data_IF_247697991521
#
_entry.id   IF_247697991521
#
_cell.length_a   1.000
_cell.length_b   1.000
_cell.length_c   1.000
_cell.angle_alpha   90.00
_cell.angle_beta   90.00
_cell.angle_gamma   90.00
#
_symmetry.space_group_name_H-M   'P 1'
#
loop_
_entity.id
_entity.type
_entity.pdbx_description
1 polymer ?
#
# COMPACT_ATOMS: atom_id res chain seq x y z
N UNK A 1 -36.33 -1.18 8.28
CA UNK A 1 -35.29 -2.21 7.80
C UNK A 1 -35.84 -3.35 6.36
N UNK A 2 -37.59 -3.53 6.35
CA UNK A 2 -38.00 -3.70 4.82
C UNK A 2 -37.92 -3.07 4.09
N UNK A 3 -37.76 -1.92 3.84
CA UNK A 3 -37.53 -1.30 2.14
C UNK A 3 -35.85 -1.61 2.24
N UNK A 4 -35.30 -1.65 3.00
CA UNK A 4 -33.75 -2.05 2.56
C UNK A 4 -33.47 -3.25 2.03
N UNK A 5 -34.31 -4.26 2.64
CA UNK A 5 -34.13 -5.52 2.65
C UNK A 5 -34.83 -6.17 1.23
N UNK A 6 -35.91 -5.35 0.93
CA UNK A 6 -36.47 -5.23 -0.87
C UNK A 6 -35.81 -4.29 -1.61
N UNK A 7 -34.82 -3.33 -1.13
CA UNK A 7 -33.88 -2.87 -2.50
C UNK A 7 -33.17 -3.96 -2.84
N UNK A 8 -32.45 -4.76 -1.59
CA UNK A 8 -31.52 -5.75 -1.76
C UNK A 8 -31.72 -7.19 -2.73
N UNK A 9 -33.25 -7.67 -2.39
CA UNK A 9 -33.61 -8.57 -3.01
C UNK A 9 -34.31 -8.59 -4.47
N UNK A 10 -34.95 -7.55 -5.12
CA UNK A 10 -35.68 -7.48 -6.22
C UNK A 10 -35.05 -6.34 -6.87
N UNK A 11 -33.99 -5.84 -6.98
CA UNK A 11 -33.45 -4.46 -7.32
C UNK A 11 -32.07 -4.67 -7.63
N UNK A 12 -31.10 -5.36 -6.36
CA UNK A 12 -30.02 -5.43 -6.18
C UNK A 12 -29.56 -6.98 -6.62
N UNK A 13 -30.04 -7.84 -6.17
CA UNK A 13 -29.91 -9.22 -6.57
C UNK A 13 -30.04 -9.21 -8.02
N UNK A 14 -31.16 -9.45 -8.74
CA UNK A 14 -31.29 -9.37 -10.20
C UNK A 14 -30.38 -8.83 -11.17
N UNK A 15 -30.05 -7.16 -10.70
CA UNK A 15 -28.65 -6.79 -10.93
C UNK A 15 -27.62 -7.40 -11.27
N UNK A 16 -27.05 -8.10 -10.38
CA UNK A 16 -25.81 -8.88 -10.07
C UNK A 16 -26.30 -10.39 -10.62
N UNK A 17 -27.41 -10.90 -10.72
CA UNK A 17 -27.59 -11.93 -11.46
C UNK A 17 -27.55 -11.85 -13.27
N UNK A 18 -27.43 -10.39 -13.31
CA UNK A 18 -27.96 -9.98 -15.11
C UNK A 18 -26.31 -10.33 -15.06
N UNK A 19 -25.42 -9.37 -14.17
CA UNK A 19 -24.28 -9.16 -14.37
C UNK A 19 -23.36 -10.81 -14.70
N UNK A 20 -23.76 -11.75 -14.17
CA UNK A 20 -22.61 -13.12 -13.63
C UNK A 20 -23.63 -13.98 -15.03
N UNK A 21 -24.74 -13.67 -15.52
CA UNK A 21 -24.87 -14.61 -16.02
C UNK A 21 -24.22 -14.13 -17.59
N UNK A 22 -24.49 -12.67 -17.78
CA UNK A 22 -23.64 -11.90 -18.71
C UNK A 22 -22.35 -12.47 -19.05
N UNK A 23 -21.06 -12.19 -17.59
CA UNK A 23 -20.14 -13.11 -18.01
C UNK A 23 -19.74 -14.80 -17.86
N UNK A 24 -20.59 -15.28 -17.92
CA UNK A 24 -21.22 -17.18 -17.91
C UNK A 24 -21.05 -16.93 -19.50
N UNK A 25 -21.88 -16.36 -19.89
CA UNK A 25 -22.05 -15.86 -21.62
C UNK A 25 -20.60 -15.49 -22.27
N UNK A 26 -19.80 -14.91 -21.59
CA UNK A 26 -18.77 -14.69 -22.39
C UNK A 26 -17.35 -15.36 -22.18
N UNK A 27 -17.75 -16.05 -21.10
CA UNK A 27 -16.19 -17.63 -20.52
C UNK A 27 -16.29 -17.94 -22.11
N UNK A 28 -17.06 -18.42 -22.79
CA UNK A 28 -16.62 -19.10 -23.44
C UNK A 28 -15.70 -18.56 -25.29
N UNK A 29 -15.71 -17.13 -24.71
CA UNK A 29 -15.12 -16.11 -26.09
C UNK A 29 -14.07 -15.53 -25.45
N UNK A 30 -13.57 -15.73 -24.11
CA UNK A 30 -12.15 -15.49 -23.57
C UNK A 30 -11.28 -16.30 -23.99
N UNK A 31 -10.19 -15.44 -24.45
CA UNK A 31 -8.64 -15.91 -24.43
C UNK A 31 -8.60 -17.14 -23.69
N UNK A 32 -7.76 -18.13 -24.04
CA UNK A 32 -7.00 -19.33 -22.90
C UNK A 32 -6.19 -18.49 -22.04
N UNK A 33 -5.22 -17.56 -23.06
CA UNK A 33 -3.93 -17.06 -22.51
C UNK A 33 -4.45 -15.58 -22.29
N UNK A 34 -4.28 -15.03 -20.99
CA UNK A 34 -4.28 -13.56 -21.03
C UNK A 34 -3.40 -12.98 -22.11
N UNK A 35 -3.72 -11.98 -23.07
CA UNK A 35 -2.81 -11.70 -24.01
C UNK A 35 -2.27 -9.79 -23.93
N UNK A 36 -3.04 -9.54 -22.61
CA UNK A 36 -3.02 -7.83 -22.36
C UNK A 36 -3.68 -6.91 -23.21
N UNK A 37 -3.68 -6.06 -22.75
CA UNK A 37 -4.86 -5.29 -23.52
C UNK A 37 -4.43 -4.64 -24.82
N UNK A 38 -3.24 -4.34 -24.73
CA UNK A 38 -2.23 -4.22 -26.50
C UNK A 38 -2.61 -4.97 -27.46
N UNK A 39 -3.24 -6.49 -27.32
CA UNK A 39 -4.29 -7.32 -28.54
C UNK A 39 -5.31 -6.88 -28.90
N UNK A 40 -6.00 -5.62 -27.69
CA UNK A 40 -7.41 -5.92 -28.22
C UNK A 40 -8.04 -4.57 -29.22
N UNK A 41 -8.66 -4.22 -29.92
CA UNK A 41 -8.89 -3.17 -30.96
C UNK A 41 -8.71 -2.34 -30.70
N UNK A 42 -7.31 -1.20 -30.34
CA UNK A 42 -7.34 0.50 -29.61
C UNK A 42 -6.67 0.28 -28.50
N UNK A 43 -6.40 -1.14 -28.27
CA UNK A 43 -5.48 -1.30 -27.28
C UNK A 43 -4.62 -0.75 -26.87
N UNK A 44 -3.75 -0.59 -27.51
CA UNK A 44 -2.00 0.28 -27.83
C UNK A 44 -2.48 1.94 -26.94
N UNK A 45 -3.22 2.53 -27.71
CA UNK A 45 -3.73 4.04 -27.70
C UNK A 45 -4.20 3.89 -26.00
N UNK A 46 -5.35 3.05 -25.79
CA UNK A 46 -5.82 2.99 -24.76
C UNK A 46 -4.72 2.73 -23.45
N UNK A 47 -3.43 1.75 -23.64
CA UNK A 47 -2.09 1.85 -22.36
C UNK A 47 -1.24 2.70 -22.69
N UNK A 48 -1.25 3.73 -23.80
CA UNK A 48 -0.91 4.96 -23.53
C UNK A 48 -1.66 6.03 -22.77
N UNK A 49 -2.94 6.20 -23.09
CA UNK A 49 -3.54 6.78 -22.28
C UNK A 49 -3.59 6.51 -20.67
N UNK A 50 -3.22 5.68 -20.59
CA UNK A 50 -3.40 4.74 -19.19
C UNK A 50 -2.01 5.13 -18.16
N UNK A 51 -1.47 4.84 -19.09
CA UNK A 51 0.07 5.47 -18.83
C UNK A 51 0.02 7.21 -18.49
N UNK A 52 -0.36 7.52 -19.29
CA UNK A 52 -0.20 9.15 -18.80
C UNK A 52 -0.98 9.45 -18.02
N UNK A 53 -2.42 9.21 -17.58
CA UNK A 53 -3.36 9.16 -16.59
C UNK A 53 -2.62 9.05 -15.55
N UNK A 54 -2.07 7.40 -15.05
CA UNK A 54 -1.33 7.25 -14.05
C UNK A 54 -0.33 8.18 -13.37
N UNK A 55 0.81 8.26 -14.47
CA UNK A 55 2.23 8.51 -13.88
C UNK A 55 1.96 9.66 -13.95
N UNK A 56 1.18 10.53 -14.65
CA UNK A 56 1.04 11.93 -15.22
C UNK A 56 1.93 12.72 -15.30
N UNK A 57 2.62 11.92 -16.52
CA UNK A 57 3.77 12.25 -17.18
C UNK A 57 3.74 11.66 -18.73
N UNK A 58 4.64 12.43 -19.70
CA UNK A 58 4.99 11.43 -20.87
C UNK A 58 5.53 10.97 -21.14
N UNK A 59 6.41 9.77 -20.04
CA UNK A 59 7.13 8.69 -20.11
C UNK A 59 6.01 7.66 -20.61
N UNK A 60 7.33 7.50 -22.01
CA UNK A 60 6.69 6.01 -22.47
C UNK A 60 6.77 4.62 -22.18
N UNK A 61 6.28 3.34 -22.17
CA UNK A 61 5.97 2.56 -21.61
C UNK A 61 7.76 1.89 -21.90
N UNK A 62 8.45 2.14 -23.07
CA UNK A 62 10.09 1.82 -22.53
C UNK A 62 10.55 2.45 -21.98
N UNK A 63 10.48 4.03 -21.71
CA UNK A 63 11.54 4.38 -20.66
C UNK A 63 10.74 3.93 -19.05
N UNK A 64 9.24 4.00 -18.86
CA UNK A 64 9.14 3.19 -17.52
C UNK A 64 9.94 1.73 -17.39
N UNK A 65 10.10 0.69 -18.35
CA UNK A 65 10.60 -0.60 -17.95
C UNK A 65 11.75 -0.35 -18.04
N UNK A 66 12.37 0.40 -18.47
CA UNK A 66 13.97 1.15 -18.30
C UNK A 66 14.35 1.31 -16.81
N UNK A 67 13.33 2.23 -16.57
CA UNK A 67 13.16 2.82 -15.44
C UNK A 67 13.09 1.70 -13.92
N UNK A 68 12.66 0.71 -14.38
CA UNK A 68 11.80 -0.56 -13.27
C UNK A 68 13.00 -1.45 -13.41
N UNK A 69 13.87 -1.19 -14.64
CA UNK A 69 15.16 -2.60 -14.24
C UNK A 69 16.44 -1.61 -14.04
N UNK A 70 16.36 -0.43 -13.99
CA UNK A 70 17.39 0.15 -12.83
C UNK A 70 17.00 0.43 -11.72
N UNK A 71 16.02 0.53 -11.23
CA UNK A 71 15.30 0.28 -10.07
C UNK A 71 15.29 -0.86 -9.63
N UNK A 72 15.07 -1.76 -9.50
CA UNK A 72 15.73 -3.50 -9.57
C UNK A 72 16.95 -4.14 -9.18
N UNK A 73 17.65 -2.85 -10.09
CA UNK A 73 19.61 -3.39 -9.90
C UNK A 73 19.77 -2.77 -8.91
N UNK A 74 19.61 -1.07 -8.50
CA UNK A 74 20.06 -0.73 -7.55
C UNK A 74 19.27 -1.01 -6.28
N UNK A 75 17.60 -1.11 -5.92
CA UNK A 75 17.05 -2.31 -4.82
C UNK A 75 18.10 -3.84 -4.27
N UNK A 76 18.33 -4.46 -5.16
CA UNK A 76 18.93 -5.65 -4.99
C UNK A 76 20.49 -5.86 -4.52
N UNK A 77 21.19 -3.99 -4.58
CA UNK A 77 22.50 -3.73 -4.24
C UNK A 77 22.31 -3.40 -2.93
N UNK A 78 21.12 -2.55 -2.49
CA UNK A 78 21.08 -1.93 -1.32
C UNK A 78 20.65 -3.28 -0.37
N UNK A 79 19.69 -4.72 -0.92
CA UNK A 79 19.30 -5.42 -0.12
C UNK A 79 20.72 -6.34 0.50
N UNK A 80 21.54 -6.78 -0.80
CA UNK A 80 23.08 -7.31 -0.24
C UNK A 80 23.36 -6.67 0.81
N UNK A 81 23.30 -5.77 0.78
CA UNK A 81 23.71 -4.51 1.86
C UNK A 81 23.57 -4.52 2.76
N UNK A 82 22.29 -4.70 3.19
CA UNK A 82 21.20 -5.26 4.52
C UNK A 82 21.71 -6.60 4.51
N UNK A 83 21.63 -7.28 4.05
CA UNK A 83 22.14 -8.83 4.21
C UNK A 83 23.64 -8.98 4.85
N UNK A 84 24.57 -8.38 4.16
CA UNK A 84 25.69 -7.95 4.58
C UNK A 84 26.14 -7.28 6.20
N UNK A 85 25.22 -6.46 6.65
CA UNK A 85 25.46 -6.12 7.98
C UNK A 85 24.59 -6.87 8.59
N UNK A 86 23.94 -8.20 8.39
CA UNK A 86 23.26 -9.15 9.40
C UNK A 86 24.62 -9.82 9.43
N UNK A 87 25.76 -10.34 8.78
CA UNK A 87 26.26 -11.34 8.63
C UNK A 87 25.97 -12.16 8.36
N UNK A 88 24.38 -12.22 7.44
CA UNK A 88 24.43 -13.56 6.51
C UNK A 88 24.87 -14.38 5.83
N UNK A 89 25.88 -15.79 6.26
CA UNK A 89 26.69 -16.11 4.70
C UNK A 89 25.55 -16.94 3.91
N UNK A 90 25.32 -16.17 2.71
CA UNK A 90 24.32 -16.67 1.78
C UNK A 90 24.07 -16.34 0.50
N UNK A 91 23.60 -16.30 -0.61
CA UNK A 91 23.00 -15.36 -1.53
C UNK A 91 21.83 -14.96 -1.11
N UNK A 92 21.55 -13.38 -1.85
CA UNK A 92 20.05 -12.98 -1.34
C UNK A 92 18.95 -13.54 -1.83
N UNK A 93 19.03 -15.05 -2.35
CA UNK A 93 18.21 -15.66 -2.60
C UNK A 93 17.70 -16.90 -1.12
N UNK A 94 18.71 -16.98 -0.79
CA UNK A 94 18.92 -17.31 0.41
C UNK A 94 18.49 -16.86 2.12
N UNK A 95 19.05 -15.22 1.64
CA UNK A 95 18.71 -14.50 2.46
C UNK A 95 17.03 -14.29 2.54
N UNK A 96 15.87 -13.60 1.62
CA UNK A 96 14.79 -13.84 1.54
C UNK A 96 14.00 -15.22 2.43
N UNK A 97 14.64 -15.82 1.60
CA UNK A 97 14.25 -17.85 2.55
C UNK A 97 14.53 -17.27 3.87
N UNK A 98 15.71 -17.05 4.37
CA UNK A 98 15.57 -16.71 5.89
C UNK A 98 14.35 -16.10 6.68
N UNK A 99 14.54 -15.04 5.50
CA UNK A 99 13.66 -14.24 6.64
C UNK A 99 12.13 -14.37 6.76
N UNK A 100 11.42 -15.17 5.44
CA UNK A 100 10.06 -15.33 5.10
C UNK A 100 9.91 -17.01 6.20
N UNK A 101 10.57 -17.31 5.91
CA UNK A 101 10.83 -18.79 6.37
C UNK A 101 10.73 -18.47 8.41
N UNK A 102 11.80 -17.58 9.02
CA UNK A 102 12.20 -17.38 9.89
C UNK A 102 10.85 -17.15 10.80
N UNK A 103 10.45 -17.90 11.73
CA UNK A 103 9.12 -17.98 12.88
C UNK A 103 9.24 -16.80 13.92
N UNK A 104 10.67 -16.38 13.90
CA UNK A 104 10.69 -14.51 14.63
C UNK A 104 10.30 -13.48 13.90
N UNK A 105 10.00 -13.60 12.88
CA UNK A 105 9.41 -12.51 11.88
C UNK A 105 7.84 -12.68 11.91
N UNK A 106 7.42 -13.69 12.34
CA UNK A 106 5.42 -12.88 12.52
C UNK A 106 5.37 -13.10 14.33
N UNK A 107 3.52 -12.61 14.40
CA UNK A 107 3.13 -12.59 15.60
C UNK A 107 2.40 -14.07 15.26
N UNK A 108 2.46 -14.35 16.82
CA UNK A 108 1.42 -15.70 16.93
C UNK A 108 -0.33 -15.45 16.25
N UNK A 109 -0.65 -16.25 15.70
CA UNK A 109 -1.83 -16.49 15.16
C UNK A 109 -2.91 -16.58 15.91
N UNK A 110 -2.83 -15.44 17.25
CA UNK A 110 -3.58 -15.59 18.31
C UNK A 110 -3.89 -14.21 18.32
N UNK A 111 -5.25 -13.92 19.26
CA UNK A 111 -6.04 -12.89 19.82
C UNK A 111 -4.88 -11.79 20.21
N UNK A 112 -3.95 -11.92 21.44
CA UNK A 112 -2.87 -11.42 21.94
C UNK A 112 -1.66 -10.92 20.54
N UNK A 113 -1.55 -11.64 19.46
CA UNK A 113 -0.83 -11.48 18.63
C UNK A 113 -0.92 -10.45 17.55
N UNK A 114 -2.14 -10.41 17.39
CA UNK A 114 -3.04 -9.16 16.60
C UNK A 114 -2.97 -8.13 17.35
N UNK A 115 -2.65 -8.45 18.99
CA UNK A 115 -2.90 -6.90 19.50
C UNK A 115 -1.75 -6.59 19.56
N UNK A 116 -0.53 -7.22 19.35
CA UNK A 116 0.68 -7.21 19.12
C UNK A 116 1.03 -6.49 18.38
N UNK A 117 0.86 -6.65 17.09
CA UNK A 117 0.80 -6.52 15.68
C UNK A 117 0.31 -4.66 15.77
N UNK A 118 -0.99 -4.46 16.62
CA UNK A 118 -1.48 -3.35 16.78
C UNK A 118 -0.85 -2.50 17.38
N UNK A 119 -0.59 -3.06 18.75
CA UNK A 119 0.58 -2.28 19.86
C UNK A 119 1.39 -1.73 18.62
N UNK A 120 3.08 -2.47 18.25
CA UNK A 120 3.91 -2.43 17.83
C UNK A 120 3.83 -0.99 16.57
N UNK A 121 2.88 -1.13 16.01
CA UNK A 121 2.42 -0.49 14.50
C UNK A 121 2.01 0.99 15.14
N UNK A 122 1.34 0.57 16.41
CA UNK A 122 1.07 2.14 17.02
C UNK A 122 2.08 2.83 17.80
N UNK A 123 3.14 2.34 18.38
CA UNK A 123 4.14 2.71 18.64
C UNK A 123 5.16 3.30 17.54
N UNK A 124 5.11 2.66 16.91
CA UNK A 124 6.08 3.16 15.15
C UNK A 124 5.65 4.53 14.56
N UNK A 125 4.30 4.70 14.99
CA UNK A 125 3.87 5.83 14.25
C UNK A 125 3.73 6.78 15.35
N UNK A 126 3.67 6.72 16.88
CA UNK A 126 3.64 7.38 17.86
C UNK A 126 5.49 7.69 17.91
N UNK A 127 6.33 7.31 17.88
CA UNK A 127 7.89 7.50 17.46
C UNK A 127 8.09 8.19 16.18
N UNK A 128 7.76 7.72 15.24
CA UNK A 128 7.96 9.08 14.18
C UNK A 128 7.14 10.64 13.95
N UNK A 129 6.03 10.66 14.91
CA UNK A 129 4.99 11.12 15.00
C UNK A 129 6.17 12.81 16.17
N UNK A 130 6.28 12.22 16.96
CA UNK A 130 7.20 12.67 17.80
C UNK A 130 8.44 13.60 17.04
N UNK A 131 8.91 12.93 15.81
CA UNK A 131 10.07 13.64 14.88
C UNK A 131 9.80 14.52 14.41
N UNK A 132 8.32 14.85 13.46
CA UNK A 132 7.64 15.37 12.42
C UNK A 132 7.61 16.78 12.51
N UNK A 133 7.47 17.33 13.81
CA UNK A 133 7.93 19.12 13.89
C UNK A 133 9.27 19.50 13.13
N UNK A 134 10.06 18.44 13.37
CA UNK A 134 11.82 18.86 13.33
C UNK A 134 12.18 18.91 11.63
N UNK A 135 10.87 17.67 10.56
CA UNK A 135 11.25 17.74 9.03
C UNK A 135 9.94 18.60 8.49
N UNK A 136 9.13 18.81 8.96
CA UNK A 136 7.82 19.73 8.45
C UNK A 136 7.12 20.71 8.92
N UNK A 137 7.40 21.77 8.54
CA UNK A 137 6.35 22.63 8.90
C UNK A 137 5.06 23.13 8.85
N UNK A 138 4.35 22.23 9.03
CA UNK A 138 2.76 21.66 8.75
C UNK A 138 2.55 20.11 9.30
N UNK A 139 1.72 20.50 9.77
CA UNK A 139 1.38 18.93 10.36
C UNK A 139 0.00 18.73 10.19
N UNK A 140 -0.62 17.37 10.31
CA UNK A 140 -2.31 17.23 10.21
C UNK A 140 -3.12 17.74 11.69
N UNK A 141 -4.27 18.55 11.35
CA UNK A 141 -4.67 18.10 12.52
C UNK A 141 -5.79 17.26 13.31
N UNK A 142 -5.83 16.09 12.27
CA UNK A 142 -6.76 14.82 12.50
C UNK A 142 -5.58 14.51 13.48
N UNK A 143 -5.69 13.55 14.21
CA UNK A 143 -5.24 12.11 15.01
C UNK A 143 -5.43 10.81 14.27
N UNK A 144 -4.48 9.79 14.45
CA UNK A 144 -4.34 8.81 13.79
C UNK A 144 -4.44 7.78 14.49
N UNK A 145 -5.52 6.70 14.39
CA UNK A 145 -5.29 5.83 15.29
C UNK A 145 -5.14 4.47 14.50
N UNK A 146 -4.38 3.17 14.74
CA UNK A 146 -4.28 1.87 14.19
C UNK A 146 -5.43 1.02 14.81
N UNK A 147 -6.23 0.32 13.97
CA UNK A 147 -7.45 -0.72 13.99
C UNK A 147 -7.18 -1.77 13.28
N UNK A 148 -7.57 -2.92 13.66
CA UNK A 148 -8.24 -3.99 13.35
C UNK A 148 -9.27 -3.45 12.19
N UNK A 149 -9.39 -3.78 11.16
CA UNK A 149 -10.58 -4.41 10.15
C UNK A 149 -11.34 -5.42 11.13
N UNK A 150 -12.70 -4.45 11.14
CA UNK A 150 -13.67 -5.42 11.62
C UNK A 150 -13.81 -6.98 10.55
N UNK A 151 -13.93 -8.13 11.94
CA UNK A 151 -13.35 -9.55 11.31
C UNK A 151 -14.45 -10.33 10.18
N UNK A 152 -15.59 -9.45 10.03
CA UNK A 152 -16.93 -9.90 9.38
C UNK A 152 -16.32 -8.96 7.53
N UNK A 153 -14.94 -8.40 7.89
CA UNK A 153 -14.49 -7.32 6.82
C UNK A 153 -13.40 -7.70 6.11
N UNK A 154 -12.40 -8.37 7.32
CA UNK A 154 -11.04 -8.73 6.68
C UNK A 154 -10.99 -9.93 5.58
N UNK A 155 -10.13 -10.05 5.51
CA UNK A 155 -9.46 -10.96 4.00
C UNK A 155 -8.11 -11.02 3.92
N UNK A 156 -7.87 -12.48 4.22
CA UNK A 156 -6.96 -12.66 4.33
C UNK A 156 -5.94 -12.82 2.92
N UNK A 157 -5.01 -12.22 3.37
CA UNK A 157 -3.76 -11.26 2.57
C UNK A 157 -4.50 -9.96 1.87
N UNK A 158 -5.19 -9.79 1.73
CA UNK A 158 -5.62 -8.00 1.85
C UNK A 158 -4.84 -6.82 2.77
N UNK A 159 -4.60 -5.96 1.48
CA UNK A 159 -3.49 -5.00 2.11
C UNK A 159 -3.80 -4.54 3.18
N UNK A 160 -3.33 -3.79 3.98
CA UNK A 160 -3.64 -2.72 4.99
C UNK A 160 -4.08 -1.58 4.11
N UNK A 161 -5.05 -0.51 4.79
CA UNK A 161 -5.26 1.02 4.06
C UNK A 161 -5.49 2.12 5.25
N UNK A 162 -5.56 3.04 4.96
CA UNK A 162 -5.39 4.50 5.25
C UNK A 162 -7.71 4.50 4.86
N UNK A 163 -8.19 5.18 6.31
CA UNK A 163 -9.35 5.80 5.70
C UNK A 163 -8.94 7.44 6.55
N UNK A 164 -9.81 7.67 6.03
CA UNK A 164 -9.36 9.71 6.19
C UNK A 164 -10.25 10.18 7.55
N UNK A 165 -9.62 10.88 8.31
CA UNK A 165 -10.21 11.18 9.61
C UNK A 165 -11.16 13.26 8.76
N UNK A 166 -11.62 13.58 9.64
CA UNK A 166 -12.75 14.98 8.94
C UNK A 166 -11.67 15.83 8.84
N UNK A 167 -11.89 17.01 8.07
CA UNK A 167 -11.03 18.05 8.00
C UNK A 167 -10.86 19.16 8.72
N UNK A 168 -11.82 19.28 10.03
CA UNK A 168 -11.95 19.40 11.22
C UNK A 168 -10.74 18.67 12.74
N UNK A 169 -10.46 17.96 12.46
CA UNK A 169 -9.90 17.15 13.22
C UNK A 169 -10.87 16.36 14.52
N UNK A 170 -12.07 16.56 14.23
CA UNK A 170 -13.16 15.72 15.31
C UNK A 170 -13.21 14.50 14.84
N UNK A 171 -12.80 13.64 14.00
CA UNK A 171 -12.62 12.61 13.93
C UNK A 171 -11.14 11.52 13.12
N UNK A 172 -10.55 10.86 13.96
CA UNK A 172 -9.34 10.51 13.62
C UNK A 172 -8.99 10.00 12.17
N UNK A 173 -7.93 10.02 11.60
CA UNK A 173 -7.77 9.26 10.39
C UNK A 173 -7.13 7.29 10.77
N UNK A 174 -7.83 6.66 10.17
CA UNK A 174 -8.02 5.19 10.62
C UNK A 174 -6.75 4.62 9.35
N UNK A 175 -5.78 3.80 10.27
CA UNK A 175 -4.74 2.84 9.86
C UNK A 175 -5.28 1.41 9.47
N UNK A 176 -6.15 0.91 8.84
CA UNK A 176 -6.95 -0.32 8.93
C UNK A 176 -5.72 -1.78 8.78
N UNK A 177 -5.47 -2.48 9.97
CA UNK A 177 -4.71 -3.81 9.70
C UNK A 177 -6.14 -4.91 9.30
N UNK A 178 -5.60 -5.14 8.26
CA UNK A 178 -6.05 -6.89 8.34
C UNK A 178 -5.57 -8.18 8.77
N UNK A 179 -5.80 -8.43 10.26
CA UNK A 179 -5.05 -9.47 10.92
C UNK A 179 -5.82 -11.11 11.21
N UNK A 180 -7.04 -11.50 9.92
CA UNK A 180 -7.35 -12.30 9.60
C UNK A 180 -6.33 -13.37 9.38
N UNK A 181 -4.81 -13.46 8.83
CA UNK A 181 -4.30 -14.34 8.56
C UNK A 181 -2.84 -13.79 8.98
N UNK A 182 -2.32 -14.31 9.99
CA UNK A 182 -1.04 -13.21 10.05
C UNK A 182 0.38 -13.85 10.29
N UNK A 183 0.19 -14.96 8.83
CA UNK A 183 1.34 -15.30 7.74
C UNK A 183 1.98 -14.26 7.15
N UNK A 184 0.57 -13.60 6.66
CA UNK A 184 1.02 -12.32 5.78
C UNK A 184 1.04 -11.13 6.31
N UNK A 185 1.17 -11.12 7.57
CA UNK A 185 1.90 -9.78 8.10
C UNK A 185 2.62 -9.88 9.20
N UNK A 186 4.79 -10.08 8.31
CA UNK A 186 5.89 -10.05 8.54
C UNK A 186 6.04 -9.06 9.14
N UNK A 187 7.09 -9.10 10.54
CA UNK A 187 7.53 -8.11 11.84
C UNK A 187 8.00 -7.13 10.32
N UNK A 188 9.06 -7.27 9.78
CA UNK A 188 10.30 -6.81 9.10
C UNK A 188 9.04 -5.76 8.27
N UNK A 189 7.93 -6.19 7.82
CA UNK A 189 7.19 -4.95 7.24
C UNK A 189 6.31 -4.19 7.76
N UNK A 190 5.98 -3.77 8.94
CA UNK A 190 5.44 -3.31 10.04
C UNK A 190 6.07 -2.05 10.25
N UNK A 191 6.84 -1.57 10.25
CA UNK A 191 7.19 -0.27 9.80
C UNK A 191 6.89 0.27 8.83
N UNK A 192 7.68 -0.37 7.72
CA UNK A 192 6.96 0.63 6.36
C UNK A 192 5.96 0.69 5.77
N UNK A 193 4.51 0.16 6.78
CA UNK A 193 3.65 0.26 6.16
C UNK A 193 2.76 1.09 7.41
N UNK A 194 3.35 1.26 8.48
CA UNK A 194 3.08 2.11 9.02
C UNK A 194 3.11 3.37 8.15
N UNK A 195 4.63 3.84 8.01
CA UNK A 195 5.05 5.04 7.83
C UNK A 195 4.63 4.97 6.29
N UNK A 196 3.66 4.13 5.45
CA UNK A 196 3.08 4.30 4.00
C UNK A 196 1.44 4.75 4.56
N UNK A 197 1.06 4.08 5.41
CA UNK A 197 -0.33 4.30 5.88
C UNK A 197 -0.92 5.31 6.59
N UNK A 198 0.15 5.77 7.57
CA UNK A 198 0.37 6.57 8.32
C UNK A 198 1.12 8.00 8.34
N UNK A 199 2.46 8.11 9.31
CA UNK A 199 2.74 9.17 9.40
C UNK A 199 4.35 9.00 8.92
N UNK A 200 4.96 9.63 7.97
CA UNK A 200 4.37 10.45 6.70
C UNK A 200 3.64 10.63 5.97
N UNK A 201 2.90 9.59 5.81
CA UNK A 201 2.38 8.75 4.29
C UNK A 201 1.13 9.12 4.23
N UNK A 202 0.07 8.77 3.83
CA UNK A 202 -1.10 9.00 3.40
C UNK A 202 -1.75 9.87 4.28
N UNK A 203 -2.17 9.23 5.92
CA UNK A 203 -2.49 10.21 6.75
C UNK A 203 -1.80 11.76 6.78
N UNK A 204 -0.96 11.73 6.56
CA UNK A 204 -0.41 13.16 7.19
C UNK A 204 -0.72 14.22 5.44
N UNK A 205 -0.58 13.33 4.43
CA UNK A 205 -0.97 14.02 2.91
C UNK A 205 -2.33 14.21 2.73
N UNK A 206 -3.15 12.97 3.24
CA UNK A 206 -4.60 13.43 2.92
C UNK A 206 -5.02 14.46 3.83
N UNK A 207 -4.73 14.17 5.09
CA UNK A 207 -5.25 15.41 6.07
C UNK A 207 -4.70 16.53 5.69
N UNK A 208 -3.69 17.05 5.67
CA UNK A 208 -3.18 18.26 4.96
C UNK A 208 -3.89 18.90 4.08
N UNK A 209 -4.30 18.07 2.79
CA UNK A 209 -5.10 17.88 1.34
C UNK A 209 -6.52 18.76 1.72
N UNK A 210 -6.95 17.60 3.16
CA UNK A 210 -8.18 18.39 3.62
C UNK A 210 -8.49 19.25 4.13
N UNK A 211 -7.19 19.77 4.85
CA UNK A 211 -7.20 21.44 5.84
C UNK A 211 -6.88 22.43 5.11
N UNK A 212 -6.70 22.23 3.76
CA UNK A 212 -6.53 23.46 2.53
C UNK A 212 -7.19 24.21 2.35
N UNK A 213 -7.40 25.80 3.03
CA UNK A 213 -8.69 26.80 2.30
C UNK A 213 -7.76 27.50 0.98
N UNK A 214 -8.86 28.11 0.64
CA UNK A 214 -9.01 28.97 -0.68
C UNK A 214 -8.21 28.20 -1.63
N UNK A 215 -8.38 26.98 -2.06
CA UNK A 215 -8.41 26.15 -3.58
C UNK A 215 -9.98 26.05 -4.02
N UNK A 216 -9.53 26.09 -5.30
CA UNK A 216 -10.78 25.22 -6.43
C UNK A 216 -11.54 24.21 -5.81
N UNK A 217 -12.74 24.17 -5.76
CA UNK A 217 -13.69 23.28 -4.66
C UNK A 217 -13.30 21.57 -5.92
N UNK A 218 -12.90 21.71 -7.13
CA UNK A 218 -12.30 20.58 -7.92
C UNK A 218 -11.35 19.58 -7.24
N UNK A 219 -10.41 20.90 -6.91
CA UNK A 219 -8.80 20.09 -6.12
C UNK A 219 -9.09 19.65 -4.94
N UNK A 220 -10.45 19.76 -4.33
CA UNK A 220 -10.23 18.74 -3.13
C UNK A 220 -11.14 17.75 -3.33
N UNK A 221 -11.52 17.67 -4.85
CA UNK A 221 -12.51 15.92 -5.49
C UNK A 221 -11.10 14.98 -6.22
N UNK A 222 -9.97 15.78 -6.57
CA UNK A 222 -9.21 15.11 -7.74
C UNK A 222 -8.65 14.50 -6.97
N UNK A 223 -8.12 13.10 -7.53
CA UNK A 223 -7.23 11.97 -6.95
C UNK A 223 -6.33 11.82 -8.31
N UNK A 224 -5.03 11.94 -7.89
CA UNK A 224 -4.12 11.40 -8.80
C UNK A 224 -2.98 10.26 -8.22
N UNK A 225 -3.51 9.14 -9.06
CA UNK A 225 -2.71 7.53 -8.39
C UNK A 225 -1.26 8.31 -8.21
N UNK A 226 -0.77 8.92 -9.11
CA UNK A 226 1.09 9.08 -9.07
C UNK A 226 1.30 9.84 -7.88
N UNK A 227 0.05 11.21 -7.27
CA UNK A 227 0.95 12.17 -6.24
C UNK A 227 0.58 11.18 -4.57
N UNK A 228 -0.78 10.38 -4.92
CA UNK A 228 -1.31 9.60 -3.27
C UNK A 228 -0.26 8.57 -3.42
N UNK A 229 -0.56 7.93 -4.32
CA UNK A 229 0.63 6.14 -3.94
C UNK A 229 2.52 6.81 -4.10
N UNK A 230 2.42 7.67 -4.82
CA UNK A 230 4.29 8.39 -4.71
C UNK A 230 4.58 8.90 -3.55
N UNK A 231 3.34 9.54 -3.25
CA UNK A 231 4.11 10.02 -2.03
C UNK A 231 3.78 8.97 -1.20
N UNK A 232 3.11 8.14 -0.61
CA UNK A 232 3.32 7.27 0.42
C UNK A 232 4.57 6.38 0.01
N UNK A 233 5.01 6.21 -1.05
CA UNK A 233 6.31 4.99 -1.14
C UNK A 233 7.57 5.91 -0.93
N UNK A 234 7.21 7.24 -0.98
CA UNK A 234 8.59 7.97 -1.19
C UNK A 234 8.44 8.45 0.91
N UNK A 235 7.24 8.69 1.38
CA UNK A 235 7.00 8.33 3.11
C UNK A 235 8.07 7.45 3.50
N UNK A 236 8.08 6.04 2.95
CA UNK A 236 8.41 5.04 3.18
C UNK A 236 9.96 5.06 3.11
N UNK A 237 10.82 5.90 2.12
CA UNK A 237 12.40 6.24 2.02
C UNK A 237 12.42 7.25 2.64
N UNK A 238 11.70 8.24 2.56
CA UNK A 238 11.86 9.53 3.79
C UNK A 238 11.84 9.15 5.05
N UNK A 239 11.20 8.16 5.61
CA UNK A 239 10.64 7.75 6.78
C UNK A 239 12.73 7.24 7.66
N UNK A 240 13.78 6.66 6.82
CA UNK A 240 14.78 6.47 6.85
C UNK A 240 15.74 7.41 7.11
N UNK A 241 14.99 8.80 7.21
CA UNK A 241 16.04 10.01 7.54
C UNK A 241 15.86 10.49 8.79
N UNK A 242 14.69 9.69 9.31
CA UNK A 242 13.83 10.44 10.51
C UNK A 242 14.58 9.61 11.75
N UNK A 243 15.43 9.96 12.62
CA UNK A 243 15.84 9.29 13.89
C UNK A 243 14.94 7.96 14.64
N UNK A 244 15.36 6.64 14.88
CA UNK A 244 14.43 5.99 15.48
C UNK A 244 13.78 5.28 14.55
N UNK A 245 13.60 5.34 13.51
CA UNK A 245 12.57 4.33 12.47
C UNK A 245 13.89 3.24 11.74
N UNK A 246 13.71 1.99 11.17
CA UNK A 246 14.39 1.26 10.78
C UNK A 246 15.60 0.99 11.52
N UNK A 247 15.88 1.16 12.78
CA UNK A 247 16.61 0.39 13.79
C UNK A 247 17.03 -1.11 13.68
N UNK A 248 16.36 -1.78 13.05
CA UNK A 248 16.47 -2.72 12.92
C UNK A 248 16.64 -3.16 11.37
N UNK A 249 17.85 -4.00 11.08
CA UNK A 249 18.47 -3.71 9.51
C UNK A 249 17.03 -4.78 9.28
N UNK A 250 16.26 -5.94 9.59
CA UNK A 250 15.55 -6.53 9.40
C UNK A 250 13.94 -5.65 8.53
N UNK A 251 13.71 -4.62 9.46
CA UNK A 251 12.50 -3.54 9.22
C UNK A 251 13.18 -2.84 7.72
N UNK A 252 14.59 -2.61 7.34
CA UNK A 252 14.75 -1.81 5.83
C UNK A 252 15.07 -2.60 5.40
N UNK A 253 15.35 -3.80 5.42
CA UNK A 253 15.04 -5.01 4.65
C UNK A 253 13.28 -5.37 3.65
N UNK A 254 12.60 -5.17 4.79
CA UNK A 254 11.24 -4.89 4.54
C UNK A 254 10.59 -3.78 3.39
N UNK A 255 10.72 -2.99 4.17
CA UNK A 255 11.38 -1.70 2.88
C UNK A 255 11.27 -1.54 1.57
N UNK A 256 12.71 -2.33 1.42
CA UNK A 256 13.26 -2.66 0.02
C UNK A 256 12.18 -3.65 -0.16
N UNK A 257 12.30 -4.66 0.21
CA UNK A 257 11.07 -5.75 -0.74
C UNK A 257 10.02 -5.09 -0.59
N UNK A 258 9.02 -3.95 -0.25
CA UNK A 258 7.94 -3.40 -0.81
C UNK A 258 7.96 -2.30 -1.99
N UNK A 259 9.72 -1.75 -2.06
CA UNK A 259 10.24 -1.34 -2.90
C UNK A 259 10.40 -1.52 -4.15
N UNK A 260 11.31 -3.03 -4.22
CA UNK A 260 11.16 -4.11 -5.51
C UNK A 260 10.11 -4.81 -5.71
N UNK A 261 9.50 -4.82 -4.84
CA UNK A 261 8.05 -5.33 -5.64
C UNK A 261 7.49 -4.56 -6.40
N UNK A 262 7.14 -3.15 -6.13
CA UNK A 262 6.75 -2.26 -6.89
C UNK A 262 7.43 -1.46 -8.42
N UNK A 263 9.03 -1.78 -7.99
CA UNK A 263 9.73 -1.90 -9.20
C UNK A 263 9.72 -3.15 -10.28
N UNK A 264 9.48 -4.24 -9.68
CA UNK A 264 9.59 -5.19 -10.56
C UNK A 264 8.08 -5.39 -11.44
N UNK A 265 6.81 -4.63 -11.02
CA UNK A 265 6.05 -4.13 -11.54
C UNK A 265 6.12 -3.93 -12.86
N UNK A 266 6.66 -2.41 -13.08
CA UNK A 266 7.02 -1.85 -14.14
C UNK A 266 7.84 -2.56 -15.23
N UNK A 267 8.49 -3.81 -14.75
CA UNK A 267 9.33 -4.36 -15.73
C UNK A 267 8.40 -5.61 -16.17
N UNK A 268 7.22 -5.93 -15.95
CA UNK A 268 6.50 -7.04 -16.16
C UNK A 268 5.25 -6.94 -16.64
N UNK A 269 4.89 -5.40 -16.44
CA UNK A 269 3.51 -4.93 -17.18
C UNK A 269 4.14 -4.61 -18.80
#
# INVERSE_FOLDING_TARGET
RSQGQDALVNYFQPAYENIIQWAENAKDKAPEIATGIGTQPGGAAYYEYRLRNQTTTDLTADEIHQIGLDEVARLRKEMETVKDSVDFNGSLQAFFQHVRDGEWNYYPDTDEGRQAYIDDATAAIDGIKAELPNFFGLLPKADLVVKRVEPFRERDGAAQHYYPGTPDGSRPGIYYAHLSDMTSMPKNQLEVIAYHEGLPGHHMQISIAQELENIPKFRTQARFTAYIEGWGLYSEYLAKEIPGTYTDPYQDFGRLTGEIWRAIRLVVD
#
